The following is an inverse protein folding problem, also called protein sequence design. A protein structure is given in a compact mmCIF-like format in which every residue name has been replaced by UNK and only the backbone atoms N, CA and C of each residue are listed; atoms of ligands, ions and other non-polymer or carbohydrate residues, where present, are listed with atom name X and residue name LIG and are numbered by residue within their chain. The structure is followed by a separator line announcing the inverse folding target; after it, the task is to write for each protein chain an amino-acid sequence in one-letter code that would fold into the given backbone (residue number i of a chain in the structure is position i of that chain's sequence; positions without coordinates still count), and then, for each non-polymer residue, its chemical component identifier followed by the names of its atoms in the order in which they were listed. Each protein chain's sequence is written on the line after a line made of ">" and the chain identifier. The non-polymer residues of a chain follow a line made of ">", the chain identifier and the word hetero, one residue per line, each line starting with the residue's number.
data_IF_428020188313
#
_entry.id   IF_428020188313
#
_cell.length_a   1.000
_cell.length_b   1.000
_cell.length_c   1.000
_cell.angle_alpha   90.00
_cell.angle_beta   90.00
_cell.angle_gamma   90.00
#
_symmetry.space_group_name_H-M   'P 1'
#
loop_
_entity.id
_entity.type
_entity.pdbx_description
1 polymer ?
2 water ?
#
# COMPACT_ATOMS: atom_id res chain seq x y z
N UNK A 11 9.38 -0.56 -9.78
CA UNK A 11 8.83 -1.90 -10.19
C UNK A 11 9.83 -3.07 -10.03
N UNK A 12 9.24 -4.23 -9.75
CA UNK A 12 9.88 -5.32 -9.04
C UNK A 12 8.77 -6.37 -8.96
N UNK A 13 9.07 -7.65 -9.27
CA UNK A 13 8.02 -8.64 -9.48
C UNK A 13 7.51 -9.38 -8.23
N UNK A 14 7.73 -8.81 -7.05
CA UNK A 14 7.20 -9.37 -5.81
C UNK A 14 7.26 -8.31 -4.72
N UNK A 15 6.87 -8.67 -3.51
CA UNK A 15 7.00 -7.75 -2.37
C UNK A 15 8.44 -7.74 -1.85
N UNK A 16 8.86 -6.62 -1.30
CA UNK A 16 10.18 -6.48 -0.66
C UNK A 16 10.01 -5.53 0.51
N UNK A 17 10.88 -5.61 1.53
CA UNK A 17 10.77 -4.54 2.54
C UNK A 17 10.97 -3.17 1.89
N UNK A 18 10.26 -2.17 2.40
CA UNK A 18 10.44 -0.79 1.96
C UNK A 18 11.49 -0.18 2.89
N UNK A 19 12.66 0.11 2.32
CA UNK A 19 13.83 0.54 3.10
C UNK A 19 13.83 2.02 3.49
N UNK A 20 13.01 2.83 2.81
CA UNK A 20 12.93 4.26 3.09
C UNK A 20 11.68 4.86 2.48
N UNK A 21 11.23 5.97 3.08
CA UNK A 21 10.16 6.79 2.53
C UNK A 21 10.58 8.24 2.77
N UNK A 22 9.81 9.18 2.22
CA UNK A 22 10.20 10.58 2.23
C UNK A 22 10.65 10.98 0.84
N UNK A 23 10.80 12.29 0.63
CA UNK A 23 11.35 12.82 -0.61
C UNK A 23 10.51 12.46 -1.83
N UNK A 24 9.20 12.41 -1.62
CA UNK A 24 8.24 12.11 -2.67
C UNK A 24 8.37 10.70 -3.22
N UNK A 25 9.02 9.81 -2.49
CA UNK A 25 9.09 8.45 -2.95
C UNK A 25 9.48 7.40 -1.93
N UNK A 26 10.06 6.33 -2.46
CA UNK A 26 10.38 5.15 -1.68
C UNK A 26 11.66 4.53 -2.17
N UNK A 27 12.34 3.84 -1.26
CA UNK A 27 13.49 3.02 -1.62
C UNK A 27 13.21 1.57 -1.25
N UNK A 28 13.47 0.67 -2.19
CA UNK A 28 13.24 -0.76 -1.96
C UNK A 28 14.07 -1.57 -2.94
N UNK A 29 14.57 -2.72 -2.49
CA UNK A 29 15.22 -3.67 -3.39
C UNK A 29 16.37 -3.00 -4.15
N UNK A 30 17.13 -2.17 -3.44
CA UNK A 30 18.23 -1.39 -4.01
C UNK A 30 17.84 -0.47 -5.18
N UNK A 31 16.56 -0.11 -5.23
CA UNK A 31 16.03 0.80 -6.23
C UNK A 31 15.41 2.00 -5.50
N UNK A 32 15.19 3.08 -6.25
CA UNK A 32 14.46 4.26 -5.79
C UNK A 32 13.30 4.48 -6.75
N UNK A 33 12.12 4.78 -6.21
CA UNK A 33 11.00 5.14 -7.07
C UNK A 33 10.42 6.46 -6.58
N UNK A 34 10.19 7.38 -7.51
CA UNK A 34 9.52 8.64 -7.23
C UNK A 34 8.00 8.48 -7.47
N UNK A 35 7.22 8.72 -6.42
CA UNK A 35 5.77 8.57 -6.51
C UNK A 35 5.20 7.55 -5.54
N UNK A 36 3.87 7.47 -5.53
CA UNK A 36 3.17 6.55 -4.66
C UNK A 36 3.26 5.13 -5.21
N UNK A 37 3.15 4.14 -4.33
CA UNK A 37 3.31 2.74 -4.75
C UNK A 37 2.24 1.85 -4.14
N UNK A 38 1.96 0.76 -4.83
CA UNK A 38 1.18 -0.31 -4.28
C UNK A 38 2.07 -1.58 -4.26
N UNK A 39 2.02 -2.33 -3.17
CA UNK A 39 2.88 -3.48 -2.96
C UNK A 39 1.97 -4.66 -2.76
N UNK A 40 1.96 -5.57 -3.72
CA UNK A 40 1.04 -6.70 -3.70
C UNK A 40 1.83 -7.97 -4.07
N UNK A 41 1.25 -9.16 -3.85
CA UNK A 41 2.06 -10.36 -4.16
C UNK A 41 2.72 -10.39 -5.55
N UNK A 42 2.08 -9.79 -6.56
CA UNK A 42 2.64 -9.80 -7.93
C UNK A 42 3.73 -8.74 -8.17
N UNK A 43 3.92 -7.84 -7.20
CA UNK A 43 5.01 -6.89 -7.28
C UNK A 43 4.75 -5.54 -6.67
N UNK A 44 5.67 -4.62 -6.91
CA UNK A 44 5.54 -3.24 -6.48
C UNK A 44 5.32 -2.41 -7.74
N UNK A 45 4.21 -1.67 -7.79
CA UNK A 45 3.83 -0.88 -8.96
C UNK A 45 3.69 0.59 -8.58
N UNK A 46 4.09 1.48 -9.47
CA UNK A 46 3.76 2.90 -9.29
C UNK A 46 2.27 3.12 -9.48
N UNK A 47 1.70 3.99 -8.66
CA UNK A 47 0.35 4.46 -8.90
C UNK A 47 0.32 5.98 -8.78
N UNK A 48 -0.45 6.60 -9.66
CA UNK A 48 -0.48 8.03 -9.76
C UNK A 48 -1.54 8.60 -8.84
N UNK A 49 -1.25 8.62 -7.54
CA UNK A 49 -2.16 9.25 -6.58
C UNK A 49 -1.95 10.78 -6.60
N UNK A 50 -3.00 11.54 -6.82
CA UNK A 50 -2.90 13.01 -6.73
C UNK A 50 -3.02 13.49 -5.29
N UNK A 51 -3.46 12.59 -4.43
CA UNK A 51 -3.74 12.92 -3.04
C UNK A 51 -3.73 11.69 -2.17
N UNK A 52 -3.65 11.90 -0.85
CA UNK A 52 -3.47 10.83 0.12
C UNK A 52 -4.67 9.90 0.33
N UNK A 53 -5.85 10.29 -0.15
CA UNK A 53 -7.03 9.42 -0.02
C UNK A 53 -7.16 8.56 -1.28
N UNK A 54 -7.10 7.23 -1.13
CA UNK A 54 -7.14 6.37 -2.30
C UNK A 54 -8.49 6.39 -2.99
N UNK A 55 -8.46 6.15 -4.30
CA UNK A 55 -9.67 6.04 -5.10
C UNK A 55 -9.92 4.56 -5.40
N UNK A 56 -11.07 4.28 -6.01
CA UNK A 56 -11.39 2.92 -6.45
C UNK A 56 -10.33 2.38 -7.41
N UNK A 57 -9.90 3.19 -8.38
CA UNK A 57 -8.78 2.84 -9.27
C UNK A 57 -7.49 2.49 -8.52
N UNK A 58 -7.15 3.32 -7.54
CA UNK A 58 -5.94 3.10 -6.75
C UNK A 58 -5.82 1.69 -6.20
N UNK A 59 -6.96 1.11 -5.82
CA UNK A 59 -6.96 -0.18 -5.14
C UNK A 59 -7.35 -1.34 -6.08
N UNK A 60 -7.57 -1.03 -7.35
CA UNK A 60 -8.01 -2.03 -8.33
C UNK A 60 -7.10 -3.27 -8.41
N UNK A 61 -5.78 -3.08 -8.30
CA UNK A 61 -4.87 -4.23 -8.35
C UNK A 61 -5.00 -5.12 -7.11
N UNK A 62 -5.27 -4.47 -5.97
CA UNK A 62 -5.50 -5.18 -4.71
C UNK A 62 -6.76 -6.04 -4.83
N UNK A 63 -7.84 -5.45 -5.32
CA UNK A 63 -9.09 -6.19 -5.46
C UNK A 63 -8.86 -7.39 -6.39
N UNK A 64 -8.15 -7.16 -7.48
CA UNK A 64 -7.94 -8.18 -8.50
C UNK A 64 -7.09 -9.36 -7.99
N UNK A 65 -6.24 -9.10 -7.00
CA UNK A 65 -5.37 -10.13 -6.44
C UNK A 65 -5.83 -10.54 -5.04
N UNK A 66 -7.12 -10.36 -4.76
CA UNK A 66 -7.65 -10.52 -3.40
C UNK A 66 -7.54 -11.96 -2.90
N UNK A 67 -7.47 -12.92 -3.81
CA UNK A 67 -7.28 -14.31 -3.41
C UNK A 67 -5.97 -14.51 -2.65
N UNK A 68 -5.00 -13.61 -2.84
CA UNK A 68 -3.67 -13.74 -2.21
C UNK A 68 -3.38 -12.65 -1.18
N UNK A 69 -4.39 -11.86 -0.85
CA UNK A 69 -4.25 -10.74 0.09
C UNK A 69 -5.28 -10.89 1.20
N UNK A 70 -4.81 -11.00 2.44
CA UNK A 70 -5.72 -10.99 3.61
C UNK A 70 -5.81 -9.62 4.26
N UNK A 71 -4.73 -8.86 4.19
CA UNK A 71 -4.69 -7.55 4.86
C UNK A 71 -4.05 -6.48 3.97
N UNK A 72 -4.73 -5.34 3.88
CA UNK A 72 -4.22 -4.18 3.18
C UNK A 72 -3.94 -3.02 4.14
N UNK A 73 -2.69 -2.56 4.15
CA UNK A 73 -2.33 -1.37 4.92
C UNK A 73 -2.39 -0.21 3.96
N UNK A 74 -3.01 0.89 4.39
CA UNK A 74 -3.11 2.07 3.57
C UNK A 74 -2.41 3.24 4.24
N UNK A 75 -1.33 3.69 3.61
CA UNK A 75 -0.54 4.82 4.12
C UNK A 75 -1.11 6.06 3.47
N UNK A 76 -1.74 6.91 4.29
CA UNK A 76 -2.47 8.09 3.80
C UNK A 76 -1.70 9.40 3.95
N UNK A 77 -0.38 9.32 3.80
CA UNK A 77 0.49 10.50 3.86
C UNK A 77 0.92 10.84 5.28
N UNK A 78 1.02 12.13 5.59
CA UNK A 78 1.53 12.55 6.89
C UNK A 78 0.51 12.39 8.01
N UNK A 79 -0.77 12.39 7.67
CA UNK A 79 -1.83 12.27 8.66
C UNK A 79 -2.64 11.03 8.36
N UNK A 80 -3.17 10.41 9.41
CA UNK A 80 -4.07 9.27 9.25
C UNK A 80 -5.43 9.79 8.77
N UNK A 81 -5.89 9.27 7.63
CA UNK A 81 -7.17 9.67 7.04
C UNK A 81 -8.13 8.49 6.95
N UNK A 82 -9.43 8.76 7.03
CA UNK A 82 -10.46 7.73 6.92
C UNK A 82 -10.55 7.13 5.54
N UNK A 83 -10.82 5.84 5.50
CA UNK A 83 -11.05 5.15 4.25
C UNK A 83 -12.47 5.50 3.79
N UNK A 84 -12.62 5.99 2.54
CA UNK A 84 -13.94 6.36 2.03
C UNK A 84 -14.89 5.16 2.02
N UNK A 85 -16.17 5.44 2.19
CA UNK A 85 -17.23 4.44 2.26
C UNK A 85 -17.19 3.44 1.09
N UNK A 86 -17.06 3.97 -0.12
CA UNK A 86 -17.01 3.18 -1.34
C UNK A 86 -15.90 2.13 -1.32
N UNK A 87 -14.73 2.50 -0.81
CA UNK A 87 -13.59 1.60 -0.73
C UNK A 87 -13.76 0.57 0.38
N UNK A 88 -14.38 0.98 1.49
CA UNK A 88 -14.64 0.07 2.60
C UNK A 88 -15.52 -1.09 2.13
N UNK A 89 -16.58 -0.76 1.39
CA UNK A 89 -17.46 -1.76 0.75
C UNK A 89 -16.71 -2.71 -0.19
N UNK A 90 -15.99 -2.17 -1.16
CA UNK A 90 -15.24 -3.00 -2.12
C UNK A 90 -14.27 -3.96 -1.43
N UNK A 91 -13.50 -3.44 -0.47
CA UNK A 91 -12.54 -4.27 0.27
C UNK A 91 -13.26 -5.36 1.09
N UNK A 92 -14.36 -4.96 1.73
CA UNK A 92 -15.18 -5.90 2.48
C UNK A 92 -15.71 -7.04 1.61
N UNK A 93 -16.16 -6.71 0.40
CA UNK A 93 -16.69 -7.70 -0.56
C UNK A 93 -15.66 -8.75 -0.94
N UNK A 94 -14.38 -8.40 -0.83
CA UNK A 94 -13.30 -9.31 -1.22
C UNK A 94 -12.63 -9.91 0.02
N UNK A 95 -13.25 -9.69 1.19
CA UNK A 95 -12.78 -10.19 2.47
C UNK A 95 -11.33 -9.78 2.75
N UNK A 96 -10.97 -8.56 2.37
CA UNK A 96 -9.67 -8.02 2.73
C UNK A 96 -9.83 -7.13 3.94
N UNK A 97 -9.12 -7.47 5.01
CA UNK A 97 -9.14 -6.64 6.20
C UNK A 97 -8.14 -5.49 5.97
N UNK A 98 -8.58 -4.26 6.24
CA UNK A 98 -7.77 -3.11 5.88
C UNK A 98 -7.79 -2.01 6.91
N UNK A 99 -6.76 -1.19 6.89
CA UNK A 99 -6.70 -0.10 7.83
C UNK A 99 -5.81 1.01 7.32
N UNK A 100 -6.11 2.23 7.75
CA UNK A 100 -5.32 3.38 7.36
C UNK A 100 -4.45 3.83 8.53
N UNK A 101 -3.39 4.55 8.20
CA UNK A 101 -2.38 5.10 9.17
C UNK A 101 -1.49 5.97 8.28
N UNK A 102 -0.65 6.80 8.88
CA UNK A 102 0.32 7.57 8.11
C UNK A 102 1.18 6.67 7.21
N UNK A 103 1.77 7.27 6.17
CA UNK A 103 2.64 6.51 5.27
C UNK A 103 3.81 5.89 6.03
N UNK A 104 4.38 6.64 6.97
CA UNK A 104 5.50 6.12 7.79
C UNK A 104 5.10 4.87 8.56
N UNK A 105 3.96 4.94 9.24
CA UNK A 105 3.43 3.84 10.02
C UNK A 105 3.12 2.65 9.12
N UNK A 106 2.55 2.91 7.95
CA UNK A 106 2.20 1.81 7.05
C UNK A 106 3.46 1.08 6.57
N UNK A 107 4.51 1.84 6.23
CA UNK A 107 5.78 1.23 5.83
C UNK A 107 6.30 0.29 6.92
N UNK A 108 6.34 0.79 8.16
CA UNK A 108 6.93 0.04 9.25
C UNK A 108 6.13 -1.22 9.55
N UNK A 109 4.80 -1.09 9.48
CA UNK A 109 3.88 -2.20 9.72
C UNK A 109 3.92 -3.21 8.58
N UNK A 110 3.92 -2.72 7.34
CA UNK A 110 4.12 -3.59 6.17
C UNK A 110 5.38 -4.45 6.29
N UNK A 111 6.50 -3.81 6.63
CA UNK A 111 7.77 -4.52 6.74
C UNK A 111 7.69 -5.65 7.75
N UNK A 112 7.08 -5.36 8.90
CA UNK A 112 6.99 -6.33 9.99
C UNK A 112 6.12 -7.51 9.56
N UNK A 113 4.94 -7.23 9.03
CA UNK A 113 4.02 -8.28 8.59
C UNK A 113 4.58 -9.09 7.42
N UNK A 114 5.29 -8.42 6.52
CA UNK A 114 5.97 -9.11 5.42
C UNK A 114 7.00 -10.13 5.94
N UNK A 115 7.79 -9.71 6.92
CA UNK A 115 8.78 -10.57 7.57
C UNK A 115 8.15 -11.78 8.26
N UNK A 116 6.91 -11.62 8.71
CA UNK A 116 6.15 -12.70 9.34
C UNK A 116 5.44 -13.61 8.31
N UNK A 117 5.68 -13.38 7.02
CA UNK A 117 5.03 -14.14 5.94
C UNK A 117 3.51 -14.05 5.93
N UNK A 118 2.97 -12.90 6.34
CA UNK A 118 1.52 -12.67 6.29
C UNK A 118 1.15 -12.30 4.86
N UNK A 119 -0.07 -12.63 4.44
CA UNK A 119 -0.58 -12.21 3.13
C UNK A 119 -0.94 -10.71 3.17
N UNK A 120 0.09 -9.87 3.22
CA UNK A 120 -0.07 -8.43 3.41
C UNK A 120 0.21 -7.66 2.12
N UNK A 121 -0.56 -6.60 1.92
CA UNK A 121 -0.40 -5.68 0.82
C UNK A 121 -0.34 -4.29 1.41
N UNK A 122 0.23 -3.34 0.67
CA UNK A 122 0.25 -1.95 1.10
C UNK A 122 -0.01 -1.00 -0.07
N UNK A 123 -0.79 0.05 0.19
CA UNK A 123 -0.94 1.14 -0.74
C UNK A 123 -0.31 2.32 -0.04
N UNK A 124 0.70 2.93 -0.65
CA UNK A 124 1.48 3.93 0.08
C UNK A 124 1.54 5.26 -0.66
N UNK A 125 0.89 6.29 -0.11
CA UNK A 125 1.02 7.63 -0.65
C UNK A 125 2.38 8.18 -0.29
N UNK A 126 3.12 8.61 -1.31
CA UNK A 126 4.48 9.10 -1.11
C UNK A 126 4.44 10.46 -0.47
N UNK A 127 5.14 10.60 0.65
CA UNK A 127 5.21 11.86 1.39
C UNK A 127 6.55 12.55 1.16
N UNK A 128 6.56 13.87 1.39
CA UNK A 128 7.81 14.62 1.42
C UNK A 128 8.65 14.14 2.60
#
# INVERSE_FOLDING_TARGET
>A
MSHAIQIREAHFPGRAPIDAYGNGGFRFADMSHRGSIICIPSGIYGIDMTGPVPTQEDISRVLEESDQIEVLLIGTGVELLRLPEELRVLLWEKRISSDTMSTGAAVRTFNVLLAEDRAVAALLFAVE
#
